data_IF_982429207084
#
_entry.id   IF_982429207084
#
_cell.length_a   1.000
_cell.length_b   1.000
_cell.length_c   1.000
_cell.angle_alpha   90.00
_cell.angle_beta   90.00
_cell.angle_gamma   90.00
#
_symmetry.space_group_name_H-M   'P 1'
#
loop_
_entity.id
_entity.type
_entity.pdbx_description
1 polymer ?
#
# COMPACT_ATOMS: atom_id res chain seq x y z
N UNK A 1 -28.17 -9.25 -8.28
CA UNK A 1 -28.15 -9.09 -6.84
C UNK A 1 -26.68 -9.18 -6.66
N UNK A 2 -25.69 -10.36 -6.54
CA UNK A 2 -24.04 -10.16 -6.16
C UNK A 2 -23.65 -8.84 -6.15
N UNK A 3 -23.32 -8.78 -7.20
CA UNK A 3 -22.54 -7.39 -7.73
C UNK A 3 -23.08 -6.20 -7.51
N UNK A 4 -24.51 -6.27 -6.95
CA UNK A 4 -24.95 -4.31 -6.56
C UNK A 4 -24.83 -4.70 -5.02
N UNK A 5 -24.93 -5.63 -4.49
CA UNK A 5 -24.75 -5.86 -2.69
C UNK A 5 -23.05 -5.93 -2.38
N UNK A 6 -22.06 -6.74 -3.51
CA UNK A 6 -20.44 -6.59 -3.44
C UNK A 6 -19.66 -5.00 -3.77
N UNK A 7 -20.44 -4.12 -4.94
CA UNK A 7 -21.11 -3.12 -4.64
C UNK A 7 -21.01 -1.66 -3.68
N UNK A 8 -21.79 -2.09 -2.84
CA UNK A 8 -22.60 -1.49 -1.83
C UNK A 8 -21.63 -1.29 -0.65
N UNK A 9 -21.17 -2.89 -0.17
CA UNK A 9 -20.37 -3.17 0.87
C UNK A 9 -18.69 -2.34 0.39
N UNK A 10 -18.32 -2.45 -0.86
CA UNK A 10 -17.08 -1.64 -0.94
C UNK A 10 -17.30 -0.02 -0.81
N UNK A 11 -18.53 0.25 -0.81
CA UNK A 11 -18.47 1.88 -0.97
C UNK A 11 -19.11 1.70 0.26
N UNK A 12 -19.41 1.32 1.13
CA UNK A 12 -19.89 1.15 2.69
C UNK A 12 -18.71 0.71 3.77
N UNK A 13 -17.75 0.13 3.42
CA UNK A 13 -16.49 0.07 3.86
C UNK A 13 -15.54 1.67 3.92
N UNK A 14 -15.16 2.21 2.36
CA UNK A 14 -14.89 3.48 2.12
C UNK A 14 -15.17 4.29 2.77
N UNK A 15 -16.34 4.28 3.13
CA UNK A 15 -17.11 5.31 3.96
C UNK A 15 -16.90 5.62 5.42
N UNK A 16 -16.87 4.13 5.93
CA UNK A 16 -16.56 3.73 7.21
C UNK A 16 -14.93 4.24 7.64
N UNK A 17 -14.22 3.49 6.80
CA UNK A 17 -12.76 4.05 7.39
C UNK A 17 -12.20 5.21 6.87
N UNK A 18 -12.62 6.34 5.73
CA UNK A 18 -12.52 7.34 5.74
C UNK A 18 -12.92 8.59 6.59
N UNK A 19 -14.41 8.11 7.72
CA UNK A 19 -14.65 8.64 8.37
C UNK A 19 -13.86 8.58 9.39
N UNK A 20 -13.41 7.58 10.04
CA UNK A 20 -12.18 7.31 10.88
C UNK A 20 -10.97 7.74 10.65
N UNK A 21 -10.33 7.96 9.64
CA UNK A 21 -9.80 8.41 9.19
C UNK A 21 -9.65 10.58 9.32
N UNK A 22 -10.61 10.83 8.78
CA UNK A 22 -11.10 12.41 9.02
C UNK A 22 -10.85 12.51 10.64
N UNK A 23 -12.13 12.25 11.42
CA UNK A 23 -12.32 11.95 12.85
C UNK A 23 -11.04 11.94 13.70
N UNK A 24 -10.19 10.58 12.77
CA UNK A 24 -8.90 10.66 14.22
C UNK A 24 -7.77 11.92 13.42
N UNK A 25 -8.06 12.52 12.22
CA UNK A 25 -7.15 13.25 12.00
C UNK A 25 -6.95 14.49 12.84
N UNK A 26 -5.78 14.53 13.07
CA UNK A 26 -5.81 16.19 14.40
C UNK A 26 -5.65 17.40 13.42
N UNK A 27 -5.15 17.77 12.01
CA UNK A 27 -5.18 18.60 11.49
C UNK A 27 -5.38 18.82 10.14
N UNK A 28 -5.66 19.69 9.00
CA UNK A 28 -6.46 19.36 8.04
C UNK A 28 -7.64 18.78 7.32
N UNK A 29 -8.41 18.37 8.63
CA UNK A 29 -9.39 17.38 8.01
C UNK A 29 -10.41 17.75 7.07
N UNK A 30 -10.65 19.38 6.81
CA UNK A 30 -11.35 20.10 5.47
C UNK A 30 -10.83 19.49 4.05
N UNK A 31 -9.28 19.17 4.06
CA UNK A 31 -8.39 18.95 3.22
C UNK A 31 -8.42 17.25 2.56
N UNK A 32 -8.29 16.90 4.14
CA UNK A 32 -8.53 15.08 4.17
C UNK A 32 -10.01 14.46 3.20
N UNK A 33 -11.15 15.24 4.00
CA UNK A 33 -12.36 15.33 3.51
C UNK A 33 -13.06 15.50 1.87
N UNK A 34 -12.10 16.38 1.39
CA UNK A 34 -12.20 17.10 0.25
C UNK A 34 -11.71 15.90 -0.88
N UNK A 35 -10.19 15.44 -0.42
CA UNK A 35 -9.69 14.16 -1.10
C UNK A 35 -10.66 13.20 -0.99
N UNK A 36 -11.01 12.98 -0.16
CA UNK A 36 -12.15 11.44 -0.30
C UNK A 36 -13.71 11.75 -0.73
N UNK A 37 -13.79 13.04 -0.65
CA UNK A 37 -14.86 12.91 -2.07
C UNK A 37 -14.87 13.40 -3.27
N UNK A 38 -13.23 13.49 -4.01
CA UNK A 38 -13.02 13.92 -5.28
C UNK A 38 -13.57 12.67 -5.70
N UNK A 39 -14.25 12.81 -7.56
CA UNK A 39 -14.65 11.72 -7.89
C UNK A 39 -14.10 10.63 -8.60
N UNK A 40 -13.19 10.15 -8.50
CA UNK A 40 -12.20 8.96 -8.25
C UNK A 40 -11.86 8.24 -7.51
N UNK A 41 -12.20 8.41 -5.98
CA UNK A 41 -11.70 7.82 -5.44
C UNK A 41 -13.50 7.23 -4.90
N UNK A 42 -14.50 7.89 -5.12
CA UNK A 42 -15.87 7.91 -4.66
C UNK A 42 -16.18 6.72 -6.46
N UNK A 43 -15.48 7.03 -7.34
CA UNK A 43 -15.63 5.82 -8.40
C UNK A 43 -15.23 4.60 -8.01
N UNK A 44 -13.95 4.32 -7.63
CA UNK A 44 -13.34 3.42 -6.97
C UNK A 44 -14.04 2.63 -6.19
N UNK A 45 -14.39 3.26 -5.09
CA UNK A 45 -15.21 2.93 -3.86
C UNK A 45 -16.85 2.02 -4.25
N UNK A 46 -17.32 3.22 -5.39
CA UNK A 46 -18.61 2.27 -6.08
C UNK A 46 -18.20 0.91 -6.76
N UNK A 47 -17.31 1.02 -7.44
CA UNK A 47 -16.87 0.04 -8.67
C UNK A 47 -16.70 -0.99 -7.79
N UNK A 48 -16.50 -2.55 -8.01
CA UNK A 48 -16.09 -3.70 -8.07
C UNK A 48 -14.72 -3.87 -7.69
N UNK A 49 -13.46 -2.67 -7.24
CA UNK A 49 -12.56 -2.72 -7.16
C UNK A 49 -12.02 -2.92 -6.09
N UNK A 50 -10.61 -3.47 -5.63
CA UNK A 50 -9.78 -3.17 -4.25
C UNK A 50 -9.57 -1.91 -3.65
N UNK A 51 -9.25 -1.12 -5.21
CA UNK A 51 -8.46 0.00 -5.01
C UNK A 51 -9.07 0.99 -4.18
N UNK A 52 -10.22 0.92 -3.69
CA UNK A 52 -10.94 1.79 -2.45
C UNK A 52 -10.29 1.11 -1.25
N UNK A 53 -10.00 -0.61 -1.00
CA UNK A 53 -9.40 -0.69 0.17
C UNK A 53 -8.51 0.30 0.02
N UNK A 54 -7.28 -0.02 -0.63
CA UNK A 54 -6.18 0.22 -0.73
C UNK A 54 -5.63 1.64 -0.10
N UNK A 55 -6.66 2.13 -1.09
CA UNK A 55 -7.05 4.01 -0.60
C UNK A 55 -6.84 4.36 0.68
N UNK A 56 -7.69 3.77 1.16
CA UNK A 56 -8.96 3.89 2.31
C UNK A 56 -7.75 3.57 3.77
N UNK A 57 -7.48 2.67 3.48
CA UNK A 57 -6.83 1.92 4.42
C UNK A 57 -5.21 2.43 4.55
N UNK A 58 -4.62 3.10 3.56
CA UNK A 58 -3.56 3.59 3.43
C UNK A 58 -3.55 5.05 4.18
N UNK A 59 -4.85 5.70 3.59
CA UNK A 59 -5.26 6.51 4.20
C UNK A 59 -4.99 7.07 6.03
N UNK A 60 -5.66 5.58 6.22
CA UNK A 60 -6.05 6.05 8.00
C UNK A 60 -4.59 5.27 8.67
N UNK A 61 -4.14 4.77 7.71
CA UNK A 61 -2.79 4.34 8.38
C UNK A 61 -1.85 5.40 8.04
N UNK A 62 -1.64 6.11 7.23
CA UNK A 62 -1.02 8.01 7.33
C UNK A 62 -1.57 8.77 8.43
N UNK A 63 -2.83 8.89 8.51
CA UNK A 63 -3.63 9.62 9.92
C UNK A 63 -2.66 9.03 10.50
N UNK A 64 -2.87 8.08 11.36
CA UNK A 64 -2.20 7.24 12.66
C UNK A 64 -0.90 7.91 12.50
N UNK A 65 0.18 7.66 11.39
CA UNK A 65 1.47 7.82 11.87
C UNK A 65 1.54 9.26 12.08
N UNK A 66 0.84 10.57 11.53
CA UNK A 66 1.07 11.32 10.92
C UNK A 66 0.45 12.23 12.55
N UNK A 67 0.05 11.76 13.35
CA UNK A 67 -0.47 12.39 14.60
C UNK A 67 0.80 11.49 15.38
N UNK A 68 1.26 10.54 15.14
CA UNK A 68 2.73 10.60 16.26
C UNK A 68 3.85 11.01 15.96
N UNK A 69 3.65 11.50 14.50
CA UNK A 69 4.85 12.29 13.90
C UNK A 69 4.84 13.67 14.47
N UNK A 70 3.82 14.08 14.32
CA UNK A 70 4.31 15.39 14.02
C UNK A 70 3.08 16.25 15.41
N UNK A 71 2.03 15.51 16.37
CA UNK A 71 1.08 16.04 17.39
C UNK A 71 1.49 15.51 18.60
N UNK A 72 2.39 14.83 18.82
CA UNK A 72 2.69 14.00 20.02
C UNK A 72 3.89 14.70 20.78
N UNK A 73 3.34 15.48 21.68
CA UNK A 73 4.92 16.51 22.37
C UNK A 73 5.16 15.63 23.50
N UNK A 74 4.83 14.18 23.86
CA UNK A 74 5.44 13.64 24.29
C UNK A 74 6.60 12.26 23.96
N UNK A 75 7.32 12.26 25.62
CA UNK A 75 8.80 11.59 25.11
C UNK A 75 8.52 10.33 24.69
N UNK A 76 6.78 9.72 25.03
CA UNK A 76 7.12 8.17 24.24
C UNK A 76 5.47 8.24 23.52
N UNK A 77 5.91 7.56 22.19
CA UNK A 77 4.89 7.30 21.25
C UNK A 77 3.40 6.65 22.01
N UNK A 78 2.46 6.88 21.27
CA UNK A 78 0.92 6.03 21.80
C UNK A 78 1.07 4.68 21.11
N UNK A 79 1.59 3.12 21.40
CA UNK A 79 1.84 2.42 21.09
C UNK A 79 0.73 1.81 20.09
N UNK A 80 -0.56 1.84 20.52
CA UNK A 80 -1.60 1.52 19.68
C UNK A 80 -1.77 1.85 18.35
N UNK A 81 -1.77 3.58 18.94
CA UNK A 81 -1.57 4.02 17.00
C UNK A 81 -0.73 4.18 16.45
N UNK A 82 0.52 3.85 16.62
CA UNK A 82 2.28 3.12 16.02
C UNK A 82 1.38 1.58 15.80
N UNK A 83 1.17 0.66 16.30
CA UNK A 83 0.02 -0.60 16.00
C UNK A 83 -0.93 -0.39 14.74
N UNK A 84 -1.26 0.20 15.17
CA UNK A 84 -2.64 0.07 14.45
C UNK A 84 -2.58 0.81 12.65
N UNK A 85 -1.13 1.97 13.00
CA UNK A 85 -1.11 2.31 11.32
C UNK A 85 -0.07 1.22 10.99
N UNK A 86 0.05 0.55 11.71
CA UNK A 86 1.56 -0.41 10.89
C UNK A 86 -0.25 -1.42 10.21
N UNK A 87 -1.35 -1.65 10.81
CA UNK A 87 -1.65 -2.94 11.07
C UNK A 87 -2.44 -2.39 9.80
N UNK A 88 -2.66 -1.09 9.46
CA UNK A 88 -4.11 -0.64 8.57
C UNK A 88 -2.72 0.13 7.29
N UNK A 89 -2.07 -0.02 7.57
CA UNK A 89 -0.86 0.12 5.96
C UNK A 89 -1.16 -1.51 5.25
N UNK A 90 -0.94 -2.44 6.56
CA UNK A 90 -0.19 -3.26 5.82
C UNK A 90 -1.58 -4.23 5.24
N UNK A 91 -2.94 -3.40 5.58
CA UNK A 91 -4.30 -4.47 5.01
C UNK A 91 -4.04 -3.85 3.46
N UNK A 92 -3.55 -2.09 4.13
CA UNK A 92 -3.50 -1.87 2.13
C UNK A 92 -3.11 -2.24 1.27
N UNK A 93 -1.53 -2.76 1.86
CA UNK A 93 -0.53 -3.53 1.04
C UNK A 93 -0.82 -4.76 0.80
N UNK A 94 -1.52 -5.46 1.70
CA UNK A 94 -1.75 -6.78 1.05
C UNK A 94 -2.70 -7.18 -0.61
N UNK A 95 -3.68 -5.73 -0.34
CA UNK A 95 -3.87 -5.62 -2.37
C UNK A 95 -3.17 -5.55 -2.92
N UNK A 96 -2.23 -4.87 -2.84
CA UNK A 96 -1.04 -3.95 -3.67
C UNK A 96 0.46 -3.96 -3.17
N UNK A 97 1.36 -4.96 -3.22
CA UNK A 97 2.45 -5.21 -2.76
C UNK A 97 3.14 -3.61 -3.41
N UNK A 98 3.21 -2.58 -4.31
CA UNK A 98 3.79 -1.44 -4.30
C UNK A 98 3.83 -0.75 -3.41
N UNK A 99 3.27 -0.52 -2.32
CA UNK A 99 2.74 0.40 -1.64
C UNK A 99 3.31 0.20 -0.09
N UNK A 100 4.27 -1.42 -0.25
CA UNK A 100 5.08 -1.86 1.10
C UNK A 100 6.26 -0.84 1.48
N UNK A 101 6.47 -0.02 0.45
CA UNK A 101 7.79 1.25 1.12
C UNK A 101 6.51 1.83 1.93
N UNK A 102 5.75 2.29 1.83
CA UNK A 102 5.12 3.03 3.07
C UNK A 102 5.11 2.66 4.40
N UNK A 103 5.41 1.29 4.63
CA UNK A 103 5.48 0.86 5.90
C UNK A 103 6.88 1.37 6.46
N UNK A 104 7.79 1.87 5.87
CA UNK A 104 9.04 2.30 6.21
C UNK A 104 8.81 3.58 6.74
N UNK A 105 7.87 4.30 6.56
CA UNK A 105 7.42 5.70 7.17
C UNK A 105 7.47 5.54 8.61
N UNK A 106 7.25 4.32 9.19
CA UNK A 106 6.96 3.76 10.60
C UNK A 106 8.89 4.43 11.22
N UNK A 107 9.89 3.87 10.35
CA UNK A 107 11.22 4.24 10.67
C UNK A 107 11.75 6.00 10.82
N UNK A 108 10.99 6.80 10.19
CA UNK A 108 10.64 8.26 10.45
C UNK A 108 10.09 9.23 11.57
N UNK A 109 9.76 7.87 12.42
CA UNK A 109 8.82 8.60 13.78
C UNK A 109 10.43 8.98 14.47
N UNK A 110 9.97 10.40 15.08
CA UNK A 110 11.20 11.12 15.75
C UNK A 110 11.36 10.24 17.22
N UNK A 111 10.42 9.55 17.83
CA UNK A 111 10.57 8.35 19.42
C UNK A 111 11.29 7.13 18.59
N UNK A 112 11.18 6.76 17.67
CA UNK A 112 11.84 5.60 17.08
C UNK A 112 13.62 5.54 17.64
N UNK A 113 14.33 6.91 17.41
CA UNK A 113 15.35 7.50 17.89
C UNK A 113 16.00 7.56 19.25
N UNK A 114 14.65 7.77 20.27
CA UNK A 114 14.69 8.38 21.40
C UNK A 114 14.95 6.92 21.85
N UNK A 115 14.52 5.75 21.71
CA UNK A 115 14.56 4.38 21.98
C UNK A 115 15.70 3.29 22.73
N UNK A 116 15.41 2.64 23.19
CA UNK A 116 16.68 1.90 23.75
C UNK A 116 17.29 0.80 22.58
N UNK A 117 18.22 0.19 22.75
CA UNK A 117 18.85 -0.35 21.09
C UNK A 117 18.00 -1.68 20.69
N UNK A 118 17.54 -2.30 22.39
CA UNK A 118 16.98 -3.63 22.27
C UNK A 118 15.73 -3.60 21.48
N UNK A 119 15.08 -2.38 21.84
CA UNK A 119 13.64 -1.78 21.31
C UNK A 119 13.70 -1.64 19.98
N UNK A 120 14.41 -0.88 19.66
CA UNK A 120 15.06 0.02 18.47
C UNK A 120 15.12 -1.90 17.43
N UNK A 121 15.70 -2.51 17.54
CA UNK A 121 16.04 -3.96 16.92
C UNK A 121 14.75 -5.37 16.73
N UNK A 122 13.87 -5.20 18.25
CA UNK A 122 12.69 -5.79 18.48
C UNK A 122 11.97 -4.79 17.20
N UNK A 123 11.72 -3.71 17.09
CA UNK A 123 10.68 -3.01 16.57
C UNK A 123 11.05 -2.75 14.62
N UNK A 124 12.58 -2.61 14.61
CA UNK A 124 13.20 -3.57 13.14
C UNK A 124 12.52 -4.62 12.56
N UNK A 125 12.76 -5.89 13.56
CA UNK A 125 12.53 -7.05 13.13
C UNK A 125 11.13 -7.07 12.74
N UNK A 126 10.51 -6.29 13.50
CA UNK A 126 8.56 -6.10 13.15
C UNK A 126 8.41 -5.74 12.23
N UNK A 127 9.23 -5.05 11.51
CA UNK A 127 8.79 -3.97 10.22
C UNK A 127 9.31 -5.06 9.60
N UNK A 128 10.81 -5.75 9.34
CA UNK A 128 10.96 -6.48 8.57
C UNK A 128 10.50 -7.82 8.38
N UNK A 129 9.83 -8.37 9.49
CA UNK A 129 8.86 -9.97 9.07
C UNK A 129 7.72 -9.03 8.50
N UNK A 130 7.30 -8.19 8.96
CA UNK A 130 5.82 -7.83 8.12
C UNK A 130 6.23 -7.63 6.54
N UNK A 131 7.12 -6.87 6.36
CA UNK A 131 7.47 -6.24 5.00
C UNK A 131 8.12 -8.05 4.06
N UNK A 132 8.43 -8.83 4.37
CA UNK A 132 8.56 -10.04 4.36
C UNK A 132 7.26 -10.86 4.01
N UNK A 133 6.09 -10.85 4.72
CA UNK A 133 5.37 -12.02 4.91
C UNK A 133 4.30 -10.74 3.53
N UNK A 134 4.42 -9.70 3.36
CA UNK A 134 3.60 -9.17 2.91
C UNK A 134 4.11 -9.69 1.02
N UNK A 135 5.36 -9.13 1.11
CA UNK A 135 6.33 -9.66 0.17
C UNK A 135 6.07 -11.50 -0.38
N UNK A 136 6.20 -12.08 0.59
CA UNK A 136 5.70 -13.48 0.47
C UNK A 136 4.27 -13.90 -0.29
N UNK A 137 3.43 -12.72 -0.13
CA UNK A 137 2.37 -13.56 -0.51
C UNK A 137 1.94 -12.75 -1.84
N UNK A 138 2.78 -12.00 -2.87
CA UNK A 138 2.87 -11.87 -4.14
C UNK A 138 3.58 -12.54 -4.78
N UNK A 139 5.12 -13.03 -3.61
CA UNK A 139 5.99 -14.03 -4.74
C UNK A 139 5.83 -15.14 -4.61
N UNK A 140 5.19 -15.79 -3.58
CA UNK A 140 5.08 -17.31 -3.31
C UNK A 140 4.50 -17.96 -4.57
N UNK A 141 2.89 -17.26 -4.77
CA UNK A 141 2.33 -17.82 -5.87
C UNK A 141 3.29 -17.80 -7.44
N UNK A 142 4.22 -16.66 -7.44
CA UNK A 142 4.63 -16.67 -8.44
C UNK A 142 5.82 -17.76 -8.86
N UNK A 143 6.47 -18.26 -7.83
CA UNK A 143 7.61 -19.06 -7.34
C UNK A 143 6.84 -20.28 -7.86
N UNK A 144 5.67 -20.84 -6.97
CA UNK A 144 5.24 -22.20 -7.31
C UNK A 144 4.63 -22.12 -8.62
N UNK A 145 3.84 -21.52 -9.34
CA UNK A 145 3.04 -21.61 -10.60
C UNK A 145 4.76 -21.79 -11.49
N UNK A 146 5.29 -21.12 -11.79
CA UNK A 146 6.84 -21.49 -12.57
C UNK A 146 7.33 -22.37 -12.06
N UNK A 147 7.41 -23.37 -11.08
CA UNK A 147 7.98 -24.67 -10.56
C UNK A 147 7.07 -25.42 -10.97
N UNK A 148 5.50 -25.00 -11.05
CA UNK A 148 4.49 -26.08 -11.19
C UNK A 148 4.35 -26.54 -12.86
N UNK A 149 5.08 -25.34 -13.88
CA UNK A 149 5.11 -25.52 -15.03
C UNK A 149 3.86 -25.13 -15.61
N UNK A 150 2.75 -24.48 -14.98
CA UNK A 150 1.60 -23.86 -15.21
C UNK A 150 2.13 -21.96 -15.81
N UNK A 151 2.18 -21.92 -16.83
CA UNK A 151 2.78 -20.98 -17.49
C UNK A 151 1.77 -19.73 -17.74
N UNK A 152 0.09 -20.19 -17.11
CA UNK A 152 -0.71 -19.17 -17.75
C UNK A 152 -0.91 -18.31 -15.74
N UNK A 153 -0.15 -18.14 -15.20
CA UNK A 153 -0.40 -17.44 -13.96
C UNK A 153 0.23 -16.10 -13.50
N UNK A 154 0.86 -16.14 -14.30
CA UNK A 154 2.31 -14.87 -13.99
C UNK A 154 2.21 -13.72 -14.91
N UNK A 155 1.38 -14.07 -16.02
CA UNK A 155 1.24 -12.75 -17.14
C UNK A 155 0.12 -12.21 -16.90
N UNK A 156 -0.03 -10.70 -17.12
CA UNK A 156 -0.95 -10.17 -17.39
C UNK A 156 -2.07 -11.06 -18.91
N UNK A 157 -3.07 -11.36 -18.48
CA UNK A 157 -3.90 -11.76 -19.81
C UNK A 157 -4.18 -10.65 -21.18
N UNK A 158 -3.71 -9.83 -20.89
CA UNK A 158 -4.16 -8.57 -21.65
C UNK A 158 -2.69 -8.81 -22.56
N UNK A 159 -1.45 -9.01 -21.76
CA UNK A 159 -0.10 -8.84 -22.32
C UNK A 159 0.41 -9.63 -22.82
N UNK A 160 0.00 -11.39 -23.76
CA UNK A 160 0.63 -12.42 -24.09
C UNK A 160 1.51 -13.16 -23.36
N UNK A 161 2.24 -13.43 -23.70
CA UNK A 161 3.51 -14.43 -23.35
C UNK A 161 4.60 -13.67 -22.55
N UNK A 162 4.19 -12.55 -21.55
CA UNK A 162 4.88 -12.36 -20.67
C UNK A 162 5.38 -12.47 -19.34
N UNK A 163 6.83 -13.08 -19.14
CA UNK A 163 6.90 -13.73 -17.62
C UNK A 163 7.41 -12.43 -16.60
N UNK A 164 6.94 -12.27 -15.70
CA UNK A 164 7.39 -11.31 -14.56
C UNK A 164 8.81 -11.47 -14.47
N UNK A 165 9.31 -12.80 -13.79
CA UNK A 165 10.59 -13.61 -14.34
C UNK A 165 11.38 -12.73 -15.46
N UNK A 166 11.03 -13.20 -16.54
CA UNK A 166 11.95 -12.56 -17.67
C UNK A 166 11.98 -11.28 -17.60
N UNK A 167 10.92 -10.51 -17.68
CA UNK A 167 11.02 -8.93 -17.04
C UNK A 167 12.00 -8.35 -16.35
N UNK A 168 11.97 -8.76 -15.48
CA UNK A 168 12.98 -8.49 -13.83
C UNK A 168 14.35 -8.74 -14.61
N UNK A 169 14.61 -10.16 -14.69
CA UNK A 169 15.94 -10.56 -15.78
C UNK A 169 16.25 -9.85 -16.39
N UNK A 170 15.42 -9.44 -17.34
CA UNK A 170 16.07 -7.93 -18.37
C UNK A 170 16.39 -7.10 -17.83
N UNK A 171 15.41 -6.56 -16.99
CA UNK A 171 15.51 -5.38 -15.92
C UNK A 171 17.12 -5.21 -15.78
N UNK A 172 17.62 -6.13 -15.03
CA UNK A 172 18.88 -6.31 -14.31
C UNK A 172 20.02 -6.24 -15.23
N UNK A 173 19.95 -7.09 -16.77
CA UNK A 173 20.90 -7.12 -17.66
C UNK A 173 21.02 -6.50 -18.36
N UNK A 174 19.80 -5.12 -18.21
CA UNK A 174 19.65 -4.34 -19.42
C UNK A 174 19.48 -2.83 -18.56
N UNK A 175 19.84 -2.49 -17.91
CA UNK A 175 19.19 -1.44 -16.81
C UNK A 175 19.06 -0.09 -18.01
N UNK A 176 19.50 0.50 -18.39
CA UNK A 176 19.69 1.88 -19.21
C UNK A 176 18.28 1.47 -20.12
N UNK A 177 17.92 0.13 -20.51
CA UNK A 177 17.46 0.15 -21.85
C UNK A 177 15.85 0.04 -21.01
N UNK A 178 15.96 -0.27 -19.66
CA UNK A 178 14.90 -0.31 -19.23
C UNK A 178 14.22 0.74 -18.05
N UNK A 179 15.15 1.86 -17.79
CA UNK A 179 15.19 3.69 -17.69
C UNK A 179 14.33 3.76 -18.54
N UNK A 180 14.97 3.89 -20.05
CA UNK A 180 14.99 4.67 -20.98
C UNK A 180 13.13 4.31 -21.49
N UNK A 181 12.97 2.71 -21.69
CA UNK A 181 11.70 2.66 -21.89
C UNK A 181 10.64 2.98 -20.64
N UNK A 182 10.82 2.96 -19.41
CA UNK A 182 9.87 3.92 -18.29
C UNK A 182 9.89 5.23 -18.86
N UNK A 183 10.56 5.76 -18.95
CA UNK A 183 10.80 7.57 -19.60
C UNK A 183 9.89 7.64 -20.72
N UNK A 184 10.51 6.82 -21.66
CA UNK A 184 9.50 7.22 -23.04
C UNK A 184 7.94 6.68 -22.80
N UNK A 185 7.92 5.46 -21.75
CA UNK A 185 6.08 5.44 -21.26
C UNK A 185 5.29 6.31 -20.75
N UNK A 186 5.81 7.16 -19.95
CA UNK A 186 5.69 8.52 -19.04
C UNK A 186 5.41 9.48 -19.85
N UNK A 187 6.53 9.98 -21.15
CA UNK A 187 6.21 10.92 -21.84
C UNK A 187 5.62 10.58 -23.53
N UNK A 188 5.42 9.63 -23.75
CA UNK A 188 4.55 8.93 -24.64
C UNK A 188 3.22 9.21 -24.71
N UNK A 189 2.26 9.92 -24.20
CA UNK A 189 1.41 10.50 -23.74
C UNK A 189 0.22 10.96 -25.05
N UNK A 190 1.29 10.78 -26.44
CA UNK A 190 0.74 11.04 -27.65
C UNK A 190 -0.01 10.18 -28.67
N UNK A 191 -0.07 8.81 -27.60
CA UNK A 191 -1.35 7.44 -28.10
C UNK A 191 -1.95 7.26 -27.30
N UNK A 192 -3.03 7.95 -27.36
CA UNK A 192 -4.68 7.92 -26.46
C UNK A 192 -4.89 8.81 -27.35
#
# INVERSE_FOLDING_TARGET
AVFALGKFGNLLMYVIVMFWAIRLAKSRKLLLAFVAMLPTPLFLASSYTYDSVVFSFITLGCVLWSREAFFQSTKYYHTASVIGAIFMMSVGCLSKAVYIPLVLLMLLLPQFYKKNKKEKILFLIGIGVLFLVVMATFVLPVISNTVSGNIAYGGDSRGGDTSVVRQLVSMVKHPLASIRLMFGSIFQLDNF
#
